data_IF_789910228774
#
_entry.id   IF_789910228774
#
_cell.length_a   1.000
_cell.length_b   1.000
_cell.length_c   1.000
_cell.angle_alpha   90.00
_cell.angle_beta   90.00
_cell.angle_gamma   90.00
#
_symmetry.space_group_name_H-M   'P 1'
#
loop_
_entity.id
_entity.type
_entity.pdbx_description
1 polymer ?
#
# COMPACT_ATOMS: atom_id res chain seq x y z
N UNK A 1 0.41 8.96 3.71
CA UNK A 1 1.36 8.54 4.59
C UNK A 1 2.51 8.07 3.79
N UNK A 2 3.97 8.51 4.21
CA UNK A 2 5.62 8.03 4.09
C UNK A 2 5.42 6.89 4.79
N UNK A 3 5.88 5.66 4.36
CA UNK A 3 6.26 4.95 5.08
C UNK A 3 8.08 3.88 5.21
N UNK A 4 8.81 5.23 4.41
CA UNK A 4 10.40 5.15 4.47
C UNK A 4 11.44 4.79 3.57
N UNK A 5 12.32 3.82 3.23
CA UNK A 5 13.26 4.29 2.29
C UNK A 5 12.67 2.96 1.28
N UNK A 6 12.23 2.11 0.11
CA UNK A 6 12.34 1.41 -0.80
C UNK A 6 13.16 0.05 -0.43
N UNK A 7 12.32 -0.73 0.19
CA UNK A 7 13.13 -1.95 0.26
C UNK A 7 12.29 -3.10 0.03
N UNK A 8 13.05 -4.21 -0.58
CA UNK A 8 12.32 -5.38 -1.05
C UNK A 8 10.67 -5.93 0.14
N UNK A 9 11.76 -5.94 1.30
CA UNK A 9 10.12 -6.78 1.77
C UNK A 9 9.24 -5.49 1.78
N UNK A 10 9.16 -4.19 2.81
CA UNK A 10 8.38 -3.04 2.74
C UNK A 10 8.00 -2.51 1.39
N UNK A 11 8.53 -2.86 -0.08
CA UNK A 11 7.66 -2.30 -1.18
C UNK A 11 6.20 -3.68 -1.10
N UNK A 12 6.63 -4.81 -1.16
CA UNK A 12 5.53 -5.94 -0.77
C UNK A 12 4.57 -5.55 -0.07
N UNK A 13 4.92 -5.79 1.55
CA UNK A 13 4.22 -4.71 2.37
C UNK A 13 3.49 -3.96 2.19
N UNK A 14 3.98 -2.64 1.78
CA UNK A 14 2.89 -1.48 1.21
C UNK A 14 1.61 -2.14 -0.10
N UNK A 15 2.11 -2.78 -1.11
CA UNK A 15 1.78 -3.05 -2.09
C UNK A 15 0.44 -3.43 -1.76
N UNK A 16 1.18 -4.63 -0.76
CA UNK A 16 -0.08 -5.80 -0.05
C UNK A 16 -1.42 -5.03 0.47
N UNK A 17 -0.83 -4.15 1.44
CA UNK A 17 -1.83 -3.16 2.18
C UNK A 17 -2.71 -2.62 1.17
N UNK A 18 -2.12 -1.96 -0.07
CA UNK A 18 -2.73 -0.88 -0.92
C UNK A 18 -3.83 -2.08 -1.69
N UNK A 19 -3.63 -3.41 -1.71
CA UNK A 19 -4.36 -4.32 -2.27
C UNK A 19 -6.00 -4.22 -1.46
N UNK A 20 -5.03 -4.71 -0.15
CA UNK A 20 -6.14 -4.66 0.61
C UNK A 20 -7.09 -3.47 1.22
N UNK A 21 -6.92 -2.56 0.97
CA UNK A 21 -7.04 -1.04 1.28
C UNK A 21 -8.34 -0.68 -0.15
N UNK A 22 -7.96 -1.41 -1.34
CA UNK A 22 -8.79 -1.21 -2.61
C UNK A 22 -9.89 -1.04 -2.58
N UNK A 23 -10.51 -1.95 -2.46
CA UNK A 23 -11.71 -2.97 -2.22
C UNK A 23 -12.71 -1.93 -0.72
N UNK A 24 -12.47 -2.01 -0.14
CA UNK A 24 -13.18 -1.66 1.45
C UNK A 24 -12.76 0.02 1.53
N UNK A 25 -11.88 0.58 0.66
CA UNK A 25 -11.98 2.34 0.43
C UNK A 25 -13.00 2.72 -0.50
N UNK A 26 -13.10 1.60 -1.60
CA UNK A 26 -13.76 2.17 -2.64
C UNK A 26 -15.54 1.93 -2.21
N UNK A 27 -15.66 1.03 -1.43
CA UNK A 27 -16.81 0.78 -0.85
C UNK A 27 -17.51 1.71 0.09
N UNK A 28 -16.32 1.93 1.28
CA UNK A 28 -17.25 2.69 2.18
C UNK A 28 -16.71 4.45 1.71
N UNK A 29 -15.73 5.14 1.20
CA UNK A 29 -15.58 5.93 0.81
C UNK A 29 -17.13 6.46 -0.27
N UNK A 30 -17.00 5.54 -1.62
CA UNK A 30 -17.47 5.95 -2.51
C UNK A 30 -19.19 5.54 -2.55
N UNK A 31 -19.15 4.10 -2.41
CA UNK A 31 -20.65 3.45 -2.36
C UNK A 31 -21.63 4.29 -1.33
N UNK A 32 -20.84 4.05 0.19
CA UNK A 32 -21.41 4.15 1.27
C UNK A 32 -21.65 5.58 1.76
N UNK A 33 -20.53 6.22 1.92
CA UNK A 33 -20.45 7.67 2.21
C UNK A 33 -20.55 8.64 1.30
N UNK A 34 -20.85 7.90 -0.39
CA UNK A 34 -20.61 8.95 -1.54
C UNK A 34 -19.92 10.15 -1.24
N UNK A 35 -19.16 10.27 -0.97
CA UNK A 35 -18.19 11.33 -0.84
C UNK A 35 -17.51 11.98 -2.35
N UNK A 36 -17.17 11.24 -2.88
CA UNK A 36 -16.74 11.32 -4.33
C UNK A 36 -17.07 10.24 -5.75
N UNK A 37 -16.70 10.72 -6.77
CA UNK A 37 -16.94 10.46 -7.80
C UNK A 37 -15.12 8.90 -7.96
N UNK A 38 -14.30 9.73 -7.83
CA UNK A 38 -12.95 9.10 -8.01
C UNK A 38 -12.76 8.97 -6.62
N UNK A 39 -11.81 7.77 -5.87
CA UNK A 39 -11.28 7.38 -5.14
C UNK A 39 -10.29 6.30 -5.43
N UNK A 40 -9.01 6.50 -4.98
CA UNK A 40 -7.89 5.60 -5.51
C UNK A 40 -7.15 5.60 -4.29
N UNK A 41 -6.65 4.16 -4.08
CA UNK A 41 -5.69 3.92 -3.29
C UNK A 41 -4.31 3.27 -4.00
N UNK A 42 -3.14 3.88 -3.95
CA UNK A 42 -2.14 3.41 -4.30
C UNK A 42 -0.57 3.41 -3.70
N UNK A 43 0.58 3.22 -4.56
CA UNK A 43 1.82 3.46 -3.96
C UNK A 43 2.64 4.77 -4.40
N UNK A 44 2.62 5.58 -4.06
CA UNK A 44 3.61 6.26 -4.24
C UNK A 44 5.12 6.60 -4.11
N UNK A 45 5.73 6.55 -4.94
CA UNK A 45 7.26 6.10 -4.93
C UNK A 45 7.89 7.90 -5.63
N UNK A 46 8.92 8.36 -4.65
CA UNK A 46 9.62 9.13 -4.95
C UNK A 46 11.16 9.21 -4.18
N UNK A 47 11.87 9.91 -5.05
CA UNK A 47 13.11 9.93 -4.35
C UNK A 47 13.78 8.80 -3.36
N UNK A 48 13.53 7.41 -3.94
CA UNK A 48 13.38 6.48 -3.35
C UNK A 48 12.93 5.66 -1.99
N UNK A 49 12.09 6.87 -1.65
CA UNK A 49 11.29 6.81 -0.79
C UNK A 49 9.86 6.23 -1.35
N UNK A 50 9.22 5.38 -0.44
CA UNK A 50 7.73 5.22 -0.70
C UNK A 50 6.46 5.46 0.50
N UNK A 51 5.40 5.95 -0.06
CA UNK A 51 4.16 6.54 0.72
C UNK A 51 3.29 5.49 0.34
N UNK A 52 2.13 4.97 1.57
CA UNK A 52 0.76 4.88 0.89
C UNK A 52 -0.19 6.20 0.36
N UNK A 53 -0.83 6.30 -0.56
CA UNK A 53 -1.13 7.05 -1.16
C UNK A 53 -3.04 7.06 -1.28
N UNK A 54 -3.74 7.95 -0.89
CA UNK A 54 -5.28 8.07 -1.31
C UNK A 54 -5.64 9.33 -1.64
N UNK A 55 -6.31 9.03 -2.85
CA UNK A 55 -6.96 10.08 -3.40
C UNK A 55 -8.56 10.12 -3.56
N UNK A 56 -8.92 10.88 -3.26
CA UNK A 56 -10.41 11.22 -2.88
C UNK A 56 -10.63 12.48 -3.37
N UNK A 57 -11.54 12.73 -4.64
CA UNK A 57 -12.22 13.61 -5.33
C UNK A 57 -13.67 13.83 -5.54
N UNK A 58 -14.11 14.78 -4.53
CA UNK A 58 -15.91 14.78 -4.60
C UNK A 58 -16.16 16.34 -3.99
N UNK A 59 -17.29 16.59 -3.77
CA UNK A 59 -17.98 17.79 -3.89
C UNK A 59 -17.86 18.76 -2.04
N UNK A 60 -17.47 17.97 -1.23
CA UNK A 60 -17.56 17.91 0.17
C UNK A 60 -16.48 18.66 0.25
N UNK A 61 -16.64 19.56 1.50
CA UNK A 61 -14.91 20.33 2.18
C UNK A 61 -13.37 19.57 2.48
N UNK A 62 -12.69 20.02 2.34
CA UNK A 62 -11.30 18.75 2.29
C UNK A 62 -11.39 18.48 3.43
N UNK A 63 -11.40 19.71 4.84
CA UNK A 63 -11.52 18.89 6.64
C UNK A 63 -12.78 17.86 6.34
N UNK A 64 -13.67 17.82 6.05
CA UNK A 64 -14.79 16.61 6.03
C UNK A 64 -14.29 15.37 5.27
N UNK A 65 -13.51 15.11 4.14
CA UNK A 65 -13.36 14.69 3.44
C UNK A 65 -11.96 13.98 4.19
N UNK A 66 -11.06 14.90 4.75
CA UNK A 66 -9.90 13.90 5.42
C UNK A 66 -10.42 13.73 6.68
N UNK A 67 -11.28 13.88 7.71
CA UNK A 67 -12.19 13.40 8.59
C UNK A 67 -12.18 12.08 8.14
N UNK A 68 -12.55 11.54 7.08
CA UNK A 68 -13.71 10.47 6.81
C UNK A 68 -12.52 9.87 6.09
N UNK A 69 -11.45 9.94 5.79
CA UNK A 69 -10.13 9.21 5.11
C UNK A 69 -9.89 8.56 6.83
N UNK A 70 -9.46 9.38 7.71
CA UNK A 70 -9.04 8.78 8.92
C UNK A 70 -10.14 8.27 9.71
N UNK A 71 -11.24 8.05 9.74
CA UNK A 71 -12.45 7.17 10.22
C UNK A 71 -12.34 5.63 9.21
N UNK A 72 -11.97 5.94 7.96
CA UNK A 72 -11.94 4.85 7.31
C UNK A 72 -10.51 4.15 7.62
N UNK A 73 -9.13 4.83 8.27
CA UNK A 73 -8.14 3.95 8.26
C UNK A 73 -8.36 3.24 9.52
N UNK A 74 -8.49 4.03 10.68
CA UNK A 74 -9.30 3.29 11.89
C UNK A 74 -9.73 2.17 11.34
N UNK A 75 -10.92 2.38 11.11
CA UNK A 75 -11.97 1.13 10.61
C UNK A 75 -10.77 -0.37 9.77
N UNK A 76 -10.00 0.26 8.83
CA UNK A 76 -9.35 -0.49 7.99
C UNK A 76 -8.37 -1.23 8.80
N UNK A 77 -7.82 -0.47 9.56
CA UNK A 77 -6.30 -1.09 10.67
C UNK A 77 -6.96 -2.16 11.21
N UNK A 78 -8.40 -2.27 11.77
CA UNK A 78 -9.57 -3.19 12.66
C UNK A 78 -9.73 -4.31 12.18
N UNK A 79 -10.23 -3.89 10.59
CA UNK A 79 -10.52 -5.22 9.76
C UNK A 79 -9.38 -6.03 9.46
N UNK A 80 -8.04 -5.68 9.02
CA UNK A 80 -6.74 -6.03 9.52
C UNK A 80 -6.71 -6.90 10.34
N UNK A 81 -7.00 -6.31 11.65
CA UNK A 81 -6.33 -7.69 12.77
C UNK A 81 -7.31 -8.60 13.08
N UNK A 82 -8.45 -8.07 12.22
CA UNK A 82 -9.20 -9.45 12.82
C UNK A 82 -9.86 -10.03 11.09
N UNK A 83 -8.85 -10.02 10.47
CA UNK A 83 -8.96 -10.71 9.13
C UNK A 83 -8.69 -12.32 9.26
N UNK A 84 -9.27 -13.14 8.60
CA UNK A 84 -8.92 -14.89 8.71
C UNK A 84 -7.50 -15.27 7.89
N UNK A 85 -6.57 -16.06 8.94
CA UNK A 85 -5.53 -16.39 8.16
C UNK A 85 -5.54 -17.06 6.58
N UNK A 86 -6.99 -17.36 6.15
CA UNK A 86 -7.36 -17.85 4.91
C UNK A 86 -7.07 -16.90 4.33
N UNK A 87 -7.68 -15.45 4.13
CA UNK A 87 -8.12 -14.95 3.68
C UNK A 87 -6.69 -13.95 2.91
N UNK A 88 -6.08 -13.63 4.23
CA UNK A 88 -5.00 -12.92 4.50
C UNK A 88 -3.65 -14.04 3.25
N UNK A 89 -3.83 -14.88 3.21
CA UNK A 89 -2.96 -16.17 2.21
C UNK A 89 -3.60 -15.71 0.67
N UNK A 90 -5.12 -15.93 0.86
CA UNK A 90 -5.34 -16.20 -0.76
C UNK A 90 -4.83 -14.07 -1.56
N UNK A 91 -4.81 -12.91 -0.35
CA UNK A 91 -4.38 -12.23 -0.79
C UNK A 91 -2.98 -12.05 -1.81
N UNK A 92 -2.14 -12.51 -0.65
CA UNK A 92 -1.02 -12.99 -0.78
C UNK A 92 -0.32 -13.73 -1.58
N UNK A 93 -1.22 -14.86 -2.21
CA UNK A 93 -1.31 -15.59 -3.49
C UNK A 93 -1.61 -14.79 -4.99
N UNK A 94 -2.67 -13.70 -4.63
CA UNK A 94 -3.26 -13.21 -5.85
C UNK A 94 -1.99 -12.16 -5.70
N UNK A 95 -1.61 -11.35 -5.47
CA UNK A 95 -0.34 -10.38 -4.99
C UNK A 95 1.16 -10.99 -5.86
N UNK A 96 1.34 -12.73 -5.50
CA UNK A 96 2.36 -13.10 -5.70
C UNK A 96 1.60 -13.25 -7.73
N UNK A 97 0.65 -13.70 -7.70
CA UNK A 97 0.26 -13.95 -9.26
C UNK A 97 0.47 -12.77 -10.24
N UNK A 98 0.08 -11.60 -9.74
CA UNK A 98 -0.18 -10.45 -10.22
C UNK A 98 1.37 -9.75 -10.35
N UNK A 99 2.66 -9.92 -9.40
CA UNK A 99 3.87 -9.78 -9.62
C UNK A 99 4.26 -10.58 -10.79
N UNK A 100 4.70 -12.34 -10.74
CA UNK A 100 4.67 -13.24 -11.50
C UNK A 100 4.41 -13.18 -13.08
N UNK A 101 3.12 -12.69 -13.05
CA UNK A 101 2.58 -11.99 -14.78
C UNK A 101 3.72 -11.82 -15.61
N UNK A 102 3.82 -12.49 -16.68
CA UNK A 102 4.65 -12.15 -17.90
C UNK A 102 4.20 -10.49 -18.62
N UNK A 103 4.75 -9.92 -18.60
CA UNK A 103 4.42 -8.92 -19.82
C UNK A 103 3.93 -9.29 -21.19
N UNK A 104 2.58 -8.96 -20.99
CA UNK A 104 1.86 -9.42 -23.03
C UNK A 104 2.00 -8.90 -24.11
N UNK A 105 2.40 -7.63 -23.89
CA UNK A 105 3.59 -6.61 -25.14
C UNK A 105 4.76 -6.06 -24.66
N UNK A 106 5.25 -6.15 -26.01
CA UNK A 106 6.69 -5.42 -25.60
C UNK A 106 6.88 -3.78 -25.15
N UNK A 107 5.62 -3.02 -25.06
CA UNK A 107 5.13 -2.10 -23.93
C UNK A 107 5.18 -1.64 -22.86
N UNK A 108 4.69 -3.08 -22.42
CA UNK A 108 4.70 -3.36 -20.79
C UNK A 108 6.08 -3.78 -20.57
N UNK A 109 6.70 -4.25 -21.50
CA UNK A 109 8.26 -4.93 -21.27
C UNK A 109 8.83 -3.92 -21.19
N UNK A 110 8.66 -2.79 -22.29
CA UNK A 110 9.66 -2.07 -21.96
C UNK A 110 9.71 -1.06 -20.88
N UNK A 111 7.99 -0.55 -20.68
CA UNK A 111 8.25 0.03 -19.46
C UNK A 111 8.08 -0.36 -18.06
N UNK A 112 8.26 -1.50 -17.80
CA UNK A 112 8.92 -2.13 -16.71
C UNK A 112 10.85 -1.96 -16.95
N UNK A 113 11.37 -2.24 -17.70
CA UNK A 113 12.77 -1.70 -17.55
C UNK A 113 13.08 -0.41 -17.95
N UNK A 114 12.54 0.60 -18.26
CA UNK A 114 12.17 1.82 -18.30
C UNK A 114 12.21 2.33 -16.82
N UNK A 115 11.47 1.66 -15.69
CA UNK A 115 11.06 2.26 -14.54
C UNK A 115 12.16 1.61 -13.61
N UNK A 116 13.20 0.87 -13.94
CA UNK A 116 14.29 0.41 -13.31
C UNK A 116 15.42 1.51 -13.71
N UNK A 117 15.68 1.70 -14.84
CA UNK A 117 16.25 2.72 -15.16
C UNK A 117 16.20 4.28 -14.98
N UNK A 118 14.94 4.56 -15.11
CA UNK A 118 14.60 6.06 -14.23
C UNK A 118 15.18 6.02 -13.01
N UNK A 119 14.42 4.95 -11.88
CA UNK A 119 15.14 4.62 -10.34
C UNK A 119 16.85 4.60 -10.21
N UNK A 120 17.40 4.03 -11.18
CA UNK A 120 18.68 4.15 -10.80
C UNK A 120 18.91 2.54 -10.04
N UNK A 121 17.88 1.98 -9.86
CA UNK A 121 18.53 0.56 -9.37
C UNK A 121 18.05 -0.47 -10.12
N UNK A 122 18.10 -0.42 -11.67
CA UNK A 122 18.46 -1.87 -12.74
C UNK A 122 18.28 -2.96 -12.02
N UNK A 123 17.44 -3.51 -11.36
CA UNK A 123 16.81 -4.89 -10.88
C UNK A 123 15.67 -4.92 -11.94
N UNK A 124 16.45 -5.51 -12.94
CA UNK A 124 15.49 -6.02 -13.88
C UNK A 124 14.71 -6.85 -13.47
N UNK A 125 15.35 -8.07 -12.49
CA UNK A 125 14.57 -9.09 -12.13
C UNK A 125 13.74 -9.34 -10.98
N UNK A 126 13.51 -8.19 -10.65
CA UNK A 126 12.90 -7.26 -9.35
C UNK A 126 11.21 -8.34 -9.17
N UNK A 127 10.75 -9.10 -9.83
CA UNK A 127 9.27 -10.04 -10.01
C UNK A 127 10.32 -11.00 -9.55
N UNK A 128 11.24 -12.05 -10.00
CA UNK A 128 11.89 -12.94 -10.07
C UNK A 128 12.62 -12.93 -8.16
N UNK A 129 13.43 -12.18 -8.33
CA UNK A 129 13.98 -12.36 -6.77
C UNK A 129 13.40 -12.24 -5.75
N UNK A 130 12.04 -11.99 -5.34
CA UNK A 130 10.87 -11.56 -4.44
C UNK A 130 9.75 -12.88 -4.09
N UNK A 131 10.53 -14.21 -4.76
CA UNK A 131 10.01 -15.76 -4.57
C UNK A 131 10.92 -16.36 -4.04
N UNK A 132 10.44 -17.25 -2.61
CA UNK A 132 8.90 -17.12 -2.34
C UNK A 132 8.74 -15.61 -1.52
N UNK A 133 7.70 -15.22 -1.45
CA UNK A 133 7.26 -14.09 -0.86
C UNK A 133 7.35 -14.35 0.83
N UNK A 134 7.93 -13.77 1.67
CA UNK A 134 8.18 -13.95 2.94
C UNK A 134 7.18 -14.12 3.58
N UNK A 135 7.18 -15.18 4.50
CA UNK A 135 6.49 -15.88 5.36
C UNK A 135 5.96 -15.05 6.26
N UNK A 136 4.47 -15.69 7.04
CA UNK A 136 3.77 -14.52 7.92
C UNK A 136 4.83 -14.62 9.35
N UNK A 137 5.81 -13.21 8.77
CA UNK A 137 5.85 -12.61 10.18
C UNK A 137 6.16 -11.30 10.16
N UNK A 138 4.48 -11.09 9.79
CA UNK A 138 4.16 -9.88 10.56
C UNK A 138 4.04 -9.72 12.23
N UNK A 139 5.32 -9.69 12.61
CA UNK A 139 5.17 -8.99 13.99
C UNK A 139 4.68 -7.70 13.62
N UNK A 140 3.83 -6.97 14.53
CA UNK A 140 3.35 -5.91 14.48
C UNK A 140 4.09 -5.22 15.92
N UNK A 141 5.36 -4.50 15.71
CA UNK A 141 5.78 -4.35 16.87
C UNK A 141 4.90 -3.09 17.29
N UNK A 142 5.10 -3.58 19.27
CA UNK A 142 3.94 -2.90 19.89
C UNK A 142 4.39 -1.41 19.90
N UNK A 143 3.47 -0.57 19.81
CA UNK A 143 3.69 1.29 19.84
C UNK A 143 4.70 1.54 20.76
N UNK A 144 5.98 1.82 21.01
CA UNK A 144 6.64 2.72 21.94
C UNK A 144 5.09 3.53 22.51
N UNK A 145 5.11 3.68 23.90
CA UNK A 145 4.12 4.04 24.47
C UNK A 145 4.71 5.74 24.66
N UNK A 146 4.09 6.75 24.11
CA UNK A 146 4.80 7.46 24.34
C UNK A 146 4.99 8.07 25.87
N UNK A 147 6.03 8.04 26.49
CA UNK A 147 7.16 8.83 27.58
C UNK A 147 8.03 8.90 27.41
N UNK A 148 8.81 9.74 26.89
CA UNK A 148 9.66 11.04 27.66
C UNK A 148 9.63 12.16 26.86
N UNK A 149 9.19 12.88 27.87
CA UNK A 149 9.56 14.27 27.94
C UNK A 149 11.34 14.41 28.46
N UNK A 150 12.01 15.63 27.16
CA UNK A 150 12.89 15.82 27.90
C UNK A 150 14.00 17.02 26.52
N UNK A 151 13.52 17.84 26.74
CA UNK A 151 14.32 18.71 25.89
C UNK A 151 15.01 19.56 26.91
N UNK A 152 16.31 19.38 26.79
CA UNK A 152 17.59 20.24 27.33
C UNK A 152 17.49 22.01 26.99
N UNK A 153 17.09 22.49 28.58
CA UNK A 153 17.81 24.13 27.88
C UNK A 153 18.81 24.24 27.60
#
# INVERSE_FOLDING_TARGET
MQTGPQNTRENVLLELIVQLAAEPAFNQLRTNEQLGYIVHTGTRRSCGTQAFEMLVQGKHDPEHMNSRIENFLQTFRKNLEEMPDEEFKDNVEALAAKRLEKPKTMGAKSARYWAEIDVGFYHFNRALSLYPLPQPVIEIPPLASKNDETLPN
#
